data_IF_491409911571
#
_entry.id   IF_491409911571
#
_cell.length_a   1.000
_cell.length_b   1.000
_cell.length_c   1.000
_cell.angle_alpha   90.00
_cell.angle_beta   90.00
_cell.angle_gamma   90.00
#
_symmetry.space_group_name_H-M   'P 1'
#
loop_
_entity.id
_entity.type
_entity.pdbx_description
1 polymer ?
#
# COMPACT_ATOMS: atom_id res chain seq x y z
N UNK A 1 15.62 -18.15 -28.57
CA UNK A 1 14.53 -17.72 -28.03
C UNK A 1 15.29 -18.10 -26.41
N UNK A 2 15.44 -16.78 -25.71
CA UNK A 2 15.11 -16.54 -24.40
C UNK A 2 14.68 -15.03 -24.31
N UNK A 3 13.28 -14.76 -23.86
CA UNK A 3 13.24 -13.93 -23.28
C UNK A 3 13.14 -14.11 -21.80
N UNK A 4 14.27 -13.08 -21.36
CA UNK A 4 14.41 -12.84 -20.44
C UNK A 4 13.66 -11.27 -19.62
N UNK A 5 12.92 -11.54 -18.94
CA UNK A 5 12.00 -10.34 -18.77
C UNK A 5 13.27 -9.59 -17.68
N UNK A 6 13.90 -8.46 -17.73
CA UNK A 6 14.37 -7.28 -17.37
C UNK A 6 13.11 -6.62 -17.05
N UNK A 7 12.65 -6.69 -15.39
CA UNK A 7 12.05 -5.34 -15.15
C UNK A 7 12.88 -4.19 -15.30
N UNK A 8 12.15 -2.63 -15.60
CA UNK A 8 12.86 -2.00 -15.96
C UNK A 8 13.71 -1.32 -14.42
N UNK A 9 14.85 -1.50 -14.63
CA UNK A 9 15.94 -0.83 -13.52
C UNK A 9 16.48 -0.20 -13.99
N UNK A 10 15.73 1.37 -14.56
CA UNK A 10 16.47 2.48 -15.16
C UNK A 10 18.07 3.39 -14.07
N UNK A 11 19.22 2.36 -14.63
CA UNK A 11 20.42 3.30 -13.85
C UNK A 11 20.73 4.51 -14.77
N UNK A 12 20.51 5.48 -13.61
CA UNK A 12 20.83 6.83 -13.85
C UNK A 12 22.30 7.04 -13.39
N UNK A 13 23.01 7.66 -13.96
CA UNK A 13 24.43 8.13 -13.99
C UNK A 13 24.66 9.47 -13.60
N UNK A 14 24.55 10.55 -11.97
CA UNK A 14 24.72 11.52 -11.87
C UNK A 14 25.87 11.91 -10.75
N UNK A 15 26.45 12.86 -11.67
CA UNK A 15 27.90 12.97 -10.81
C UNK A 15 28.89 12.43 -10.25
N UNK A 16 29.10 10.77 -11.22
CA UNK A 16 29.80 9.77 -10.92
C UNK A 16 28.77 9.10 -9.51
N UNK A 17 27.91 9.38 -9.52
CA UNK A 17 27.33 7.85 -8.41
C UNK A 17 25.88 7.04 -9.53
N UNK A 18 26.46 5.93 -9.49
CA UNK A 18 24.78 5.10 -10.04
C UNK A 18 23.77 5.03 -8.83
N UNK A 19 23.05 5.90 -9.28
CA UNK A 19 21.38 6.18 -8.72
C UNK A 19 20.72 4.79 -8.85
N UNK A 20 19.97 3.90 -8.28
CA UNK A 20 18.59 3.01 -8.73
C UNK A 20 17.75 4.05 -8.70
N UNK A 21 16.78 3.90 -9.73
CA UNK A 21 15.63 4.64 -9.67
C UNK A 21 14.79 3.20 -9.60
N UNK A 22 14.07 3.32 -8.69
CA UNK A 22 13.14 2.32 -8.96
C UNK A 22 11.79 3.09 -8.84
N UNK A 23 11.32 2.44 -9.99
CA UNK A 23 9.85 2.98 -10.05
C UNK A 23 8.88 2.19 -9.44
N UNK A 24 8.63 3.72 -8.62
CA UNK A 24 7.79 3.47 -7.23
C UNK A 24 6.51 3.97 -7.64
N UNK A 25 5.97 4.38 -8.75
CA UNK A 25 4.61 5.33 -8.89
C UNK A 25 3.09 4.91 -9.04
N UNK A 26 3.45 3.39 -8.92
CA UNK A 26 1.93 2.90 -9.09
C UNK A 26 1.53 3.13 -7.74
N UNK A 27 2.49 2.46 -6.87
CA UNK A 27 1.57 2.22 -5.40
C UNK A 27 2.14 3.70 -4.05
N UNK A 28 2.97 4.72 -5.01
CA UNK A 28 3.69 5.71 -4.16
C UNK A 28 1.96 6.47 -3.25
N UNK A 29 1.38 7.00 -3.82
CA UNK A 29 -0.21 7.28 -3.29
C UNK A 29 -0.56 6.45 -1.82
N UNK A 30 -0.34 5.41 -2.20
CA UNK A 30 -1.12 4.27 -1.08
C UNK A 30 -0.14 4.44 -0.17
N UNK A 31 1.01 4.26 -0.12
CA UNK A 31 2.32 3.90 0.62
C UNK A 31 2.30 5.01 1.46
N UNK A 32 2.16 6.85 0.93
CA UNK A 32 1.75 7.84 1.41
C UNK A 32 0.45 8.28 2.15
N UNK A 33 -0.43 7.63 1.68
CA UNK A 33 -2.18 7.45 2.33
C UNK A 33 -1.76 6.29 3.66
N UNK A 34 -1.25 5.10 3.40
CA UNK A 34 -1.05 4.40 4.74
C UNK A 34 0.06 4.81 6.03
N UNK A 35 0.90 5.62 5.72
CA UNK A 35 1.68 6.35 6.36
C UNK A 35 0.68 7.30 7.35
N UNK A 36 0.21 8.02 6.59
CA UNK A 36 -0.67 9.00 6.73
C UNK A 36 -1.45 8.39 8.03
N UNK A 37 -2.08 7.35 7.90
CA UNK A 37 -2.51 6.25 8.74
C UNK A 37 -2.17 6.19 9.96
N UNK A 38 -0.76 5.51 9.70
CA UNK A 38 -0.17 5.02 11.14
C UNK A 38 -0.10 6.65 11.70
N UNK A 39 0.76 7.55 10.73
CA UNK A 39 0.69 9.06 11.58
C UNK A 39 -0.46 9.30 12.52
N UNK A 40 -1.89 9.50 12.54
CA UNK A 40 -3.09 9.77 12.87
C UNK A 40 -3.51 8.48 13.84
N UNK A 41 -3.23 7.59 13.87
CA UNK A 41 -2.97 6.31 15.10
C UNK A 41 -1.88 6.54 16.14
N UNK A 42 -0.72 6.98 16.08
CA UNK A 42 0.31 7.50 16.54
C UNK A 42 -0.13 9.16 17.36
N UNK A 43 -0.69 9.84 16.68
CA UNK A 43 -1.22 11.19 16.75
C UNK A 43 -2.69 10.66 18.25
N UNK A 44 -2.90 9.36 18.25
CA UNK A 44 -4.31 9.04 18.53
C UNK A 44 -5.91 9.29 18.29
N UNK A 45 -5.70 9.86 16.70
CA UNK A 45 -7.03 10.94 16.19
C UNK A 45 -7.43 9.37 15.41
N UNK A 46 -8.21 8.49 16.31
CA UNK A 46 -8.44 7.14 15.55
C UNK A 46 -9.61 7.39 14.55
N UNK A 47 -10.82 8.84 14.76
CA UNK A 47 -11.49 9.24 13.71
C UNK A 47 -11.24 9.50 12.68
N UNK A 48 -9.99 9.82 12.37
CA UNK A 48 -9.38 10.83 11.22
C UNK A 48 -8.27 9.59 10.43
N UNK A 49 -8.43 8.52 11.88
CA UNK A 49 -7.63 7.30 11.16
C UNK A 49 -8.66 6.42 10.37
N UNK A 50 -9.41 6.32 10.84
CA UNK A 50 -10.75 5.44 10.47
C UNK A 50 -11.31 5.89 8.47
N UNK A 51 -11.51 7.17 8.79
CA UNK A 51 -12.43 7.60 7.95
C UNK A 51 -10.98 7.84 6.35
N UNK A 52 -10.16 7.90 6.66
CA UNK A 52 -8.49 7.59 5.82
C UNK A 52 -8.54 6.46 5.63
N UNK A 53 -8.62 5.18 6.71
CA UNK A 53 -8.63 4.15 6.01
C UNK A 53 -10.12 3.73 5.21
N UNK A 54 -11.04 3.59 5.15
CA UNK A 54 -12.03 3.45 4.32
C UNK A 54 -11.77 4.59 2.91
N UNK A 55 -11.01 5.64 3.15
CA UNK A 55 -11.13 5.79 1.61
C UNK A 55 -9.57 5.16 1.29
N UNK A 56 -8.58 4.87 1.88
CA UNK A 56 -7.54 4.05 0.80
C UNK A 56 -8.20 2.66 0.76
N UNK A 57 -9.39 1.92 1.38
CA UNK A 57 -9.52 0.91 1.25
C UNK A 57 -10.62 0.60 -0.69
N UNK A 58 -11.62 2.11 -0.67
CA UNK A 58 -11.55 2.37 -1.77
C UNK A 58 -10.80 2.23 -3.07
N UNK A 59 -9.67 3.08 -2.77
CA UNK A 59 -8.69 3.21 -3.65
C UNK A 59 -8.13 1.63 -4.32
N UNK A 60 -7.75 1.09 -3.08
CA UNK A 60 -7.34 -0.44 -3.24
C UNK A 60 -8.44 -1.48 -4.14
N UNK A 61 -9.46 -1.16 -3.69
CA UNK A 61 -10.62 -2.20 -4.81
C UNK A 61 -10.73 -1.26 -5.90
N UNK A 62 -10.78 0.23 -6.44
CA UNK A 62 -10.41 0.26 -8.06
C UNK A 62 -9.18 -0.31 -8.25
N UNK A 63 -8.00 -0.23 -7.82
CA UNK A 63 -7.05 -0.61 -8.25
C UNK A 63 -7.19 -2.15 -8.49
N UNK A 64 -7.85 -3.32 -7.53
CA UNK A 64 -8.07 -4.53 -7.73
C UNK A 64 -8.72 -4.85 -9.27
N UNK A 65 -9.67 -3.91 -9.24
CA UNK A 65 -10.72 -3.97 -10.66
C UNK A 65 -10.02 -3.86 -11.89
N UNK A 66 -9.24 -3.02 -11.85
CA UNK A 66 -8.33 -2.94 -12.57
C UNK A 66 -6.80 -3.45 -12.64
N UNK A 67 -6.51 -4.58 -11.72
CA UNK A 67 -5.15 -5.24 -11.54
C UNK A 67 -5.03 -6.37 -12.79
N UNK A 68 -4.12 -6.28 -13.81
CA UNK A 68 -3.85 -7.35 -15.01
C UNK A 68 -2.94 -7.86 -14.77
N UNK A 69 -1.85 -7.94 -13.87
CA UNK A 69 -0.80 -8.29 -13.68
C UNK A 69 -0.25 -9.02 -12.16
N UNK A 70 -0.48 -10.59 -12.05
CA UNK A 70 0.17 -11.33 -11.14
C UNK A 70 1.10 -10.30 -9.73
N UNK A 71 1.74 -9.76 -10.21
CA UNK A 71 2.74 -8.09 -9.18
C UNK A 71 1.76 -7.80 -8.45
N UNK A 72 0.89 -6.68 -9.38
CA UNK A 72 0.12 -6.07 -8.76
C UNK A 72 -1.35 -6.36 -7.74
N UNK A 73 -1.86 -7.38 -8.08
CA UNK A 73 -2.41 -8.76 -7.22
C UNK A 73 -2.03 -9.00 -6.18
N UNK A 74 -0.58 -8.93 -6.15
CA UNK A 74 -0.23 -9.43 -5.00
C UNK A 74 0.47 -8.36 -3.57
N UNK A 75 0.79 -7.30 -4.68
CA UNK A 75 1.10 -5.63 -4.10
C UNK A 75 -0.30 -5.52 -3.11
N UNK A 76 -1.23 -5.13 -4.03
CA UNK A 76 -2.28 -5.43 -3.48
C UNK A 76 -3.01 -5.63 -2.38
N UNK A 77 -2.80 -7.10 -2.48
CA UNK A 77 -3.09 -8.24 -1.45
C UNK A 77 -2.30 -7.63 -0.10
N UNK A 78 -1.04 -7.56 -0.24
CA UNK A 78 -0.20 -7.04 1.40
C UNK A 78 -0.99 -5.73 1.82
N UNK A 79 -1.42 -4.89 0.41
CA UNK A 79 -1.72 -3.65 1.56
C UNK A 79 -3.01 -3.66 1.73
N UNK A 80 -3.88 -4.84 1.36
CA UNK A 80 -5.11 -5.19 2.11
C UNK A 80 -4.96 -5.48 3.59
N UNK A 81 -4.19 -6.71 3.53
CA UNK A 81 -3.97 -7.24 4.78
C UNK A 81 -3.40 -5.88 5.97
N UNK A 82 -2.29 -5.19 5.64
CA UNK A 82 -1.99 -4.20 6.38
C UNK A 82 -3.20 -3.68 6.99
N UNK A 83 -3.91 -3.22 6.00
CA UNK A 83 -4.72 -1.98 6.26
C UNK A 83 -5.99 -2.80 6.99
N UNK A 84 -6.18 -4.02 6.82
CA UNK A 84 -6.79 -4.93 8.25
C UNK A 84 -6.03 -4.82 9.44
N UNK A 85 -5.02 -4.52 9.68
CA UNK A 85 -3.92 -5.04 10.98
C UNK A 85 -4.30 -3.21 11.35
N UNK A 86 -4.26 -2.07 10.80
CA UNK A 86 -4.50 -0.79 11.27
C UNK A 86 -5.90 -0.75 11.59
N UNK A 87 -6.93 -1.19 11.01
CA UNK A 87 -8.65 -1.09 11.56
C UNK A 87 -8.36 -1.52 12.60
N UNK A 88 -8.35 -2.80 13.74
CA UNK A 88 -7.87 -3.35 14.57
C UNK A 88 -7.00 -2.86 15.27
N UNK A 89 -6.03 -2.35 14.52
CA UNK A 89 -5.22 -1.51 15.90
C UNK A 89 -5.81 -0.16 16.54
N UNK A 90 -7.04 0.20 15.49
CA UNK A 90 -7.98 1.72 15.52
C UNK A 90 -9.32 0.97 16.33
N UNK A 91 -9.40 0.00 16.23
CA UNK A 91 -10.84 -0.18 16.48
C UNK A 91 -11.16 -1.39 17.49
N UNK A 92 -10.11 -2.30 17.94
CA UNK A 92 -10.03 -3.35 18.64
C UNK A 92 -9.88 -4.66 17.71
N UNK A 93 -9.89 -5.79 18.19
CA UNK A 93 -9.92 -6.74 18.05
C UNK A 93 -11.98 -7.17 17.80
N UNK A 94 -12.59 -6.88 17.09
CA UNK A 94 -14.08 -7.11 17.07
C UNK A 94 -14.71 -8.74 17.42
N UNK A 95 -14.72 -8.66 18.70
CA UNK A 95 -15.18 -9.70 19.44
C UNK A 95 -16.51 -10.63 19.27
N UNK A 96 -16.26 -11.30 17.63
CA UNK A 96 -17.54 -12.20 17.51
C UNK A 96 -18.07 -12.86 19.07
N UNK A 97 -18.82 -11.81 19.78
CA UNK A 97 -19.70 -12.52 20.93
C UNK A 97 -20.11 -14.06 20.17
N UNK A 98 -19.90 -14.89 20.44
CA UNK A 98 -20.92 -16.13 19.37
C UNK A 98 -22.02 -16.23 20.41
N UNK A 99 -23.29 -16.03 19.52
CA UNK A 99 -24.55 -16.42 20.35
C UNK A 99 -24.46 -18.07 20.45
#
# INVERSE_FOLDING_TARGET
MLTKGLKLVTISEIRGKKIIIIDMSKFEDLKISVQEIIDLIAAKNNREANNKLLEVNEVLDEMLDHAEEDEDLREISRYQVLLNQLHVKINGEEQVDGE
#
